data_IF_913219672131
#
_entry.id   IF_913219672131
#
_cell.length_a   1.000
_cell.length_b   1.000
_cell.length_c   1.000
_cell.angle_alpha   90.00
_cell.angle_beta   90.00
_cell.angle_gamma   90.00
#
_symmetry.space_group_name_H-M   'P 1'
#
loop_
_entity.id
_entity.type
_entity.pdbx_description
1 polymer ?
#
# COMPACT_ATOMS: atom_id res chain seq x y z
N UNK A 1 18.12 -24.33 -8.44
CA UNK A 1 18.59 -25.45 -8.80
C UNK A 1 18.30 -26.32 -10.16
N UNK A 2 19.28 -27.08 -9.85
CA UNK A 2 19.28 -27.86 -10.97
C UNK A 2 18.25 -28.35 -11.23
N UNK A 3 17.20 -28.74 -12.57
CA UNK A 3 16.03 -29.23 -12.50
C UNK A 3 15.75 -30.87 -12.86
N UNK A 4 15.64 -31.67 -12.25
CA UNK A 4 15.34 -33.30 -12.31
C UNK A 4 14.57 -33.10 -13.57
N UNK A 5 14.58 -34.21 -14.19
CA UNK A 5 14.37 -34.77 -15.69
C UNK A 5 12.85 -34.75 -15.48
N UNK A 6 12.25 -35.24 -14.30
CA UNK A 6 10.44 -34.80 -14.31
C UNK A 6 9.84 -33.82 -14.52
N UNK A 7 10.94 -32.62 -14.55
CA UNK A 7 10.28 -31.19 -14.55
C UNK A 7 11.67 -30.49 -15.38
N UNK A 8 11.94 -31.05 -16.16
CA UNK A 8 13.18 -30.66 -17.21
C UNK A 8 11.84 -29.47 -17.96
N UNK A 9 11.02 -29.57 -18.90
CA UNK A 9 10.26 -28.49 -19.67
C UNK A 9 9.42 -27.52 -19.08
N UNK A 10 9.43 -27.66 -17.24
CA UNK A 10 8.60 -26.82 -16.85
C UNK A 10 9.46 -25.66 -17.01
N UNK A 11 8.70 -24.12 -16.90
CA UNK A 11 9.25 -22.72 -16.33
C UNK A 11 9.03 -22.62 -15.05
N UNK A 12 9.65 -21.77 -14.04
CA UNK A 12 9.80 -21.70 -12.82
C UNK A 12 9.43 -20.28 -12.97
N UNK A 13 8.68 -19.52 -12.28
CA UNK A 13 8.36 -17.86 -11.86
C UNK A 13 7.70 -17.92 -10.81
N UNK A 14 8.00 -16.70 -10.47
CA UNK A 14 7.41 -15.95 -9.45
C UNK A 14 6.17 -14.84 -9.56
N UNK A 15 4.77 -14.98 -9.56
CA UNK A 15 4.48 -13.73 -9.74
C UNK A 15 4.13 -13.02 -7.81
N UNK A 16 3.61 -12.08 -8.26
CA UNK A 16 3.38 -11.22 -7.30
C UNK A 16 2.04 -10.74 -7.58
N UNK A 17 1.02 -11.06 -6.37
CA UNK A 17 -0.38 -10.63 -5.97
C UNK A 17 -0.26 -9.76 -5.60
N UNK A 18 -1.20 -8.86 -5.33
CA UNK A 18 -1.62 -8.00 -3.94
C UNK A 18 -2.83 -8.52 -3.22
N UNK A 19 -2.53 -8.04 -2.25
CA UNK A 19 -2.92 -8.30 -0.52
C UNK A 19 -4.24 -8.41 -0.49
N UNK A 20 -5.20 -7.30 -0.83
CA UNK A 20 -6.59 -7.16 -1.29
C UNK A 20 -6.53 -5.52 -0.19
N UNK A 21 -6.76 -5.61 1.05
CA UNK A 21 -7.23 -4.11 1.06
C UNK A 21 -5.74 -4.58 2.79
N UNK A 22 -5.66 -3.17 2.44
CA UNK A 22 -4.44 -2.95 3.67
C UNK A 22 -5.10 -1.40 4.42
N UNK A 23 -4.63 -1.58 6.21
CA UNK A 23 -4.71 -0.27 6.42
C UNK A 23 -3.73 0.36 7.01
N UNK A 24 -3.73 1.49 6.40
CA UNK A 24 -2.17 2.35 6.71
C UNK A 24 -2.61 3.15 8.11
N UNK A 25 -1.91 3.25 9.26
CA UNK A 25 -2.45 4.35 10.56
C UNK A 25 -1.41 4.85 10.30
N UNK A 26 -1.07 6.28 10.51
CA UNK A 26 -0.50 7.28 10.43
C UNK A 26 0.27 7.65 11.76
N UNK A 27 1.66 7.93 12.12
CA UNK A 27 1.68 8.90 13.37
C UNK A 27 1.73 10.00 12.84
N UNK A 28 1.91 10.80 14.05
CA UNK A 28 1.44 11.97 14.44
C UNK A 28 2.85 13.28 14.06
N UNK A 29 3.94 12.78 14.50
CA UNK A 29 5.26 13.46 14.40
C UNK A 29 6.02 14.26 13.25
N UNK A 30 5.38 12.83 11.96
CA UNK A 30 5.91 13.54 10.45
C UNK A 30 4.46 12.81 9.72
N UNK A 31 3.30 13.65 9.68
CA UNK A 31 1.75 12.94 9.83
C UNK A 31 1.67 12.92 7.95
N UNK A 32 2.43 13.89 6.92
CA UNK A 32 2.23 13.87 6.15
C UNK A 32 3.04 12.48 5.68
N UNK A 33 4.60 12.17 6.10
CA UNK A 33 5.39 10.85 5.46
C UNK A 33 4.66 9.71 5.76
N UNK A 34 5.06 9.73 7.01
CA UNK A 34 4.93 8.50 7.55
C UNK A 34 3.25 7.84 7.23
N UNK A 35 2.51 8.68 6.59
CA UNK A 35 1.18 8.41 6.24
C UNK A 35 1.27 8.12 5.02
N UNK A 36 1.69 9.11 4.05
CA UNK A 36 1.91 8.62 2.64
C UNK A 36 2.83 7.61 2.04
N UNK A 37 4.17 7.85 2.32
CA UNK A 37 4.86 6.57 2.20
C UNK A 37 4.08 4.92 1.69
N UNK A 38 3.77 4.90 3.20
CA UNK A 38 3.22 3.48 2.83
C UNK A 38 1.77 3.16 1.73
N UNK A 39 0.83 4.63 1.91
CA UNK A 39 -0.16 4.29 1.09
C UNK A 39 0.51 4.10 -0.23
N UNK A 40 1.27 5.05 -0.32
CA UNK A 40 2.22 4.46 -2.14
C UNK A 40 2.44 3.38 -2.19
N UNK A 41 3.24 2.60 -1.17
CA UNK A 41 4.02 1.05 -1.43
C UNK A 41 2.69 0.42 -1.60
N UNK A 42 1.05 0.62 -1.04
CA UNK A 42 0.04 -0.48 -1.11
C UNK A 42 -0.56 -0.21 -2.48
N UNK A 43 -0.73 1.02 -2.47
CA UNK A 43 -1.21 0.69 -3.99
C UNK A 43 -0.25 0.54 -5.54
N UNK A 44 1.22 1.03 -5.42
CA UNK A 44 2.10 0.68 -6.24
C UNK A 44 1.62 -1.14 -5.94
N UNK A 45 1.45 -1.91 -5.12
CA UNK A 45 1.56 -3.19 -4.86
C UNK A 45 0.14 -4.15 -5.14
N UNK A 46 -0.76 -3.41 -5.68
CA UNK A 46 -2.32 -3.44 -6.36
C UNK A 46 -3.19 -3.71 -5.32
N UNK A 47 -3.07 -3.06 -4.14
CA UNK A 47 -4.12 -2.92 -3.11
C UNK A 47 -4.80 -1.88 -2.75
N UNK A 48 -6.54 -2.48 -2.11
CA UNK A 48 -7.07 -1.15 -2.08
C UNK A 48 -6.66 -0.72 -0.28
N UNK A 49 -6.35 0.52 -0.36
CA UNK A 49 -6.08 0.87 1.13
C UNK A 49 -7.32 2.16 1.83
N UNK A 50 -6.91 1.82 3.04
CA UNK A 50 -7.78 2.22 4.17
C UNK A 50 -6.78 3.39 4.74
N UNK A 51 -7.27 4.21 4.66
CA UNK A 51 -6.69 5.10 5.58
C UNK A 51 -6.63 5.55 6.91
N UNK A 52 -5.75 5.73 7.99
CA UNK A 52 -6.46 6.23 9.04
C UNK A 52 -5.64 7.03 9.47
N UNK A 53 -5.37 8.40 9.30
CA UNK A 53 -4.90 9.67 9.94
C UNK A 53 -4.67 10.02 11.54
N UNK A 54 -3.39 10.36 12.09
CA UNK A 54 -3.09 10.61 13.38
C UNK A 54 -4.17 11.31 13.78
N UNK A 55 -5.22 11.17 14.85
CA UNK A 55 -6.09 12.57 15.46
C UNK A 55 -5.23 13.54 15.99
N UNK A 56 -4.14 13.29 16.77
CA UNK A 56 -3.02 14.46 17.31
C UNK A 56 -2.47 15.61 16.01
N UNK A 57 -2.89 15.07 14.68
CA UNK A 57 -2.39 16.31 13.87
C UNK A 57 -3.37 16.06 13.00
N UNK A 58 -4.63 17.15 13.19
CA UNK A 58 -5.65 17.37 12.92
C UNK A 58 -6.07 18.21 11.53
N UNK A 59 -4.62 19.14 11.27
CA UNK A 59 -4.79 19.82 10.14
C UNK A 59 -4.32 19.05 8.68
N UNK A 60 -3.45 18.40 8.96
CA UNK A 60 -2.98 17.18 8.07
C UNK A 60 -4.03 16.17 7.75
N UNK A 61 -4.76 15.85 8.66
CA UNK A 61 -5.75 14.34 9.28
C UNK A 61 -6.78 15.02 7.96
N UNK A 62 -7.39 16.16 8.34
CA UNK A 62 -8.49 17.15 7.52
C UNK A 62 -7.96 17.33 5.85
N UNK A 63 -6.79 17.82 5.84
CA UNK A 63 -6.32 17.99 4.28
C UNK A 63 -6.52 16.91 3.91
N UNK A 64 -5.99 15.67 4.26
CA UNK A 64 -5.65 14.42 3.47
C UNK A 64 -7.13 13.65 3.20
N UNK A 65 -7.87 13.80 3.74
CA UNK A 65 -9.58 13.34 4.25
C UNK A 65 -10.30 14.21 2.82
N UNK A 66 -9.45 15.39 2.70
CA UNK A 66 -10.40 16.59 1.64
C UNK A 66 -9.71 16.37 0.29
N UNK A 67 -8.57 15.76 0.22
CA UNK A 67 -7.57 15.81 -0.95
C UNK A 67 -7.66 14.70 -1.51
N UNK A 68 -7.96 13.55 -0.83
CA UNK A 68 -7.54 12.02 -1.45
C UNK A 68 -8.85 11.53 -2.65
N UNK A 69 -10.02 11.81 -1.68
CA UNK A 69 -10.90 11.92 -2.77
C UNK A 69 -10.92 12.75 -4.14
N UNK A 70 -10.14 13.93 -3.96
CA UNK A 70 -10.12 14.38 -5.63
C UNK A 70 -9.54 14.08 -6.85
N UNK A 71 -8.14 12.98 -5.88
CA UNK A 71 -7.14 13.01 -7.11
C UNK A 71 -7.05 11.09 -6.71
N UNK A 72 -7.62 10.36 -5.95
CA UNK A 72 -7.57 9.29 -5.83
C UNK A 72 -9.20 8.27 -6.18
N UNK A 73 -8.99 7.29 -6.18
CA UNK A 73 -10.47 6.05 -6.80
C UNK A 73 -10.82 6.18 -4.90
N UNK A 74 -11.97 6.21 -4.79
CA UNK A 74 -13.37 6.01 -4.01
C UNK A 74 -14.20 4.66 -3.67
#
# INVERSE_FOLDING_TARGET
PSKAIVNMLDSVEIHKDPYGVVLVIGAWNYPLLLTIEPVLGAIAAGNCVILKPSEISPATSKLLSELFPKYLDT
#
